data_IF_000255617138
#
_entry.id   IF_000255617138
#
_cell.length_a   1.000
_cell.length_b   1.000
_cell.length_c   1.000
_cell.angle_alpha   90.00
_cell.angle_beta   90.00
_cell.angle_gamma   90.00
#
_symmetry.space_group_name_H-M   'P 1'
#
loop_
_entity.id
_entity.type
_entity.pdbx_description
1 polymer ?
#
# COMPACT_ATOMS: atom_id res chain seq x y z
N UNK A 1 -24.12 -21.85 -19.14
CA UNK A 1 -22.69 -20.84 -18.66
C UNK A 1 -23.83 -20.29 -17.25
N UNK A 2 -22.84 -20.48 -15.70
CA UNK A 2 -23.74 -19.82 -14.56
C UNK A 2 -23.35 -18.61 -14.79
N UNK A 3 -24.07 -17.42 -13.88
CA UNK A 3 -23.60 -16.26 -13.26
C UNK A 3 -22.34 -15.74 -13.29
N UNK A 4 -21.13 -16.84 -12.44
CA UNK A 4 -20.32 -16.59 -11.86
C UNK A 4 -19.66 -17.01 -13.37
N UNK A 5 -19.51 -17.71 -14.22
CA UNK A 5 -18.88 -18.01 -15.19
C UNK A 5 -18.97 -16.50 -16.47
N UNK A 6 -20.29 -15.70 -16.34
CA UNK A 6 -20.44 -14.51 -17.18
C UNK A 6 -19.62 -13.54 -16.92
N UNK A 7 -19.40 -13.64 -15.37
CA UNK A 7 -18.89 -13.01 -13.95
C UNK A 7 -17.57 -12.55 -14.26
N UNK A 8 -17.07 -13.89 -14.55
CA UNK A 8 -15.49 -14.61 -14.78
C UNK A 8 -14.76 -13.79 -16.21
N UNK A 9 -15.69 -14.35 -17.00
CA UNK A 9 -15.60 -13.76 -18.86
C UNK A 9 -15.83 -11.59 -18.83
N UNK A 10 -16.80 -11.40 -17.64
CA UNK A 10 -16.53 -9.73 -18.42
C UNK A 10 -15.18 -9.47 -17.25
N UNK A 11 -15.13 -10.23 -16.51
CA UNK A 11 -13.73 -9.58 -15.70
C UNK A 11 -12.26 -10.21 -16.15
N UNK A 12 -12.18 -11.01 -16.89
CA UNK A 12 -10.97 -11.74 -18.01
C UNK A 12 -10.92 -10.82 -19.07
N UNK A 13 -11.97 -10.04 -19.86
CA UNK A 13 -12.22 -9.56 -21.12
C UNK A 13 -11.67 -7.65 -20.47
N UNK A 14 -12.27 -7.45 -19.55
CA UNK A 14 -11.98 -6.00 -18.54
C UNK A 14 -10.29 -5.97 -18.30
N UNK A 15 -9.89 -7.79 -17.88
CA UNK A 15 -8.20 -7.58 -17.67
C UNK A 15 -7.24 -6.99 -18.57
N UNK A 16 -7.86 -8.02 -20.25
CA UNK A 16 -6.96 -7.94 -21.41
C UNK A 16 -6.81 -6.14 -21.59
N UNK A 17 -7.88 -5.52 -21.88
CA UNK A 17 -8.25 -4.54 -22.46
C UNK A 17 -7.15 -3.53 -21.27
N UNK A 18 -7.43 -3.66 -19.72
CA UNK A 18 -7.21 -3.10 -18.67
C UNK A 18 -5.68 -2.97 -18.52
N UNK A 19 -4.89 -3.56 -18.94
CA UNK A 19 -3.10 -3.20 -18.83
C UNK A 19 -2.79 -2.11 -19.77
N UNK A 20 -3.32 -2.19 -21.19
CA UNK A 20 -2.71 -1.09 -21.98
C UNK A 20 -3.54 0.59 -21.48
N UNK A 21 -4.53 0.15 -21.74
CA UNK A 21 -5.60 1.14 -20.91
C UNK A 21 -5.03 2.09 -19.64
N UNK A 22 -4.43 1.50 -18.60
CA UNK A 22 -4.36 1.74 -17.27
C UNK A 22 -2.73 2.39 -17.65
N UNK A 23 -1.92 1.59 -18.17
CA UNK A 23 -0.53 2.71 -18.72
C UNK A 23 -0.99 4.53 -19.55
N UNK A 24 -1.78 4.12 -20.04
CA UNK A 24 -2.63 5.12 -21.26
C UNK A 24 -2.74 6.46 -20.04
N UNK A 25 -3.47 5.57 -19.03
CA UNK A 25 -4.75 6.90 -18.56
C UNK A 25 -3.28 6.96 -17.12
N UNK A 26 -2.30 6.41 -16.64
CA UNK A 26 -1.09 6.44 -15.63
C UNK A 26 -0.34 7.62 -16.56
N UNK A 27 -0.35 8.06 -17.97
CA UNK A 27 0.52 9.44 -17.95
C UNK A 27 0.09 10.11 -17.70
N UNK A 28 -1.13 10.54 -17.94
CA UNK A 28 -1.67 11.92 -18.22
C UNK A 28 -1.91 12.15 -16.67
N UNK A 29 -2.16 11.58 -15.89
CA UNK A 29 -2.34 11.79 -14.59
C UNK A 29 -1.43 12.02 -13.59
N UNK A 30 0.16 11.19 -13.79
CA UNK A 30 1.48 11.63 -13.77
C UNK A 30 2.01 12.85 -13.66
N UNK A 31 1.72 13.76 -15.05
CA UNK A 31 1.87 14.97 -15.70
C UNK A 31 0.88 15.86 -14.70
N UNK A 32 -0.68 15.65 -14.44
CA UNK A 32 -1.26 16.40 -13.67
C UNK A 32 -0.44 16.20 -12.17
N UNK A 33 -0.38 15.78 -11.53
CA UNK A 33 0.32 15.68 -10.48
C UNK A 33 1.76 16.52 -10.44
N UNK A 34 2.57 16.21 -11.15
CA UNK A 34 4.14 17.10 -11.36
C UNK A 34 3.63 17.96 -11.50
N UNK A 35 2.75 18.59 -12.33
CA UNK A 35 2.59 20.13 -12.52
C UNK A 35 1.84 20.53 -11.57
N UNK A 36 0.58 19.99 -10.89
CA UNK A 36 0.49 20.35 -9.25
C UNK A 36 1.45 20.57 -8.52
N UNK A 37 2.39 19.69 -8.24
CA UNK A 37 3.87 19.86 -7.05
C UNK A 37 4.52 20.77 -7.51
N UNK A 38 4.74 21.17 -9.06
CA UNK A 38 5.43 22.07 -9.38
C UNK A 38 4.88 23.77 -9.03
N UNK A 39 3.26 23.41 -9.60
CA UNK A 39 2.65 24.96 -9.22
C UNK A 39 2.39 25.30 -7.70
N UNK A 40 2.55 24.33 -6.83
CA UNK A 40 2.59 24.25 -5.31
C UNK A 40 3.94 25.36 -4.77
N UNK A 41 5.20 24.14 -5.53
CA UNK A 41 6.35 25.19 -5.15
C UNK A 41 6.73 26.69 -5.67
N UNK A 42 6.38 26.67 -7.07
CA UNK A 42 6.25 28.37 -7.43
C UNK A 42 4.87 29.28 -6.54
N UNK A 43 3.89 28.73 -5.64
CA UNK A 43 3.39 29.50 -5.19
C UNK A 43 4.02 29.96 -3.67
N UNK A 44 5.21 28.80 -3.07
CA UNK A 44 5.76 29.18 -2.45
C UNK A 44 6.57 29.87 -2.57
N UNK A 45 7.61 29.92 -3.94
CA UNK A 45 8.44 31.24 -4.00
C UNK A 45 7.47 32.41 -3.86
N UNK A 46 6.91 32.37 -4.80
CA UNK A 46 5.92 33.83 -4.55
C UNK A 46 5.31 34.61 -3.12
N UNK A 47 4.94 33.11 -2.64
CA UNK A 47 4.36 33.85 -1.05
C UNK A 47 5.76 34.27 -0.21
N UNK A 48 6.99 33.53 -0.44
CA UNK A 48 8.11 34.71 -0.23
C UNK A 48 8.36 35.60 -0.40
N UNK A 49 8.35 36.40 -1.87
CA UNK A 49 8.39 37.33 -2.72
C UNK A 49 7.26 38.21 -2.15
N UNK A 50 5.76 37.87 -2.12
CA UNK A 50 5.24 38.74 -1.39
C UNK A 50 5.33 39.29 0.33
N UNK A 51 6.01 38.31 1.01
CA UNK A 51 6.08 38.80 2.26
C UNK A 51 7.23 39.84 2.55
N UNK A 52 8.31 39.62 1.55
CA UNK A 52 9.48 40.42 1.26
C UNK A 52 8.64 42.13 0.65
N UNK A 53 8.20 41.88 0.37
CA UNK A 53 7.45 43.45 0.02
C UNK A 53 6.09 43.94 0.68
N UNK A 54 5.75 42.94 2.03
CA UNK A 54 4.14 43.34 2.24
C UNK A 54 4.26 44.40 3.17
N UNK A 55 5.70 45.31 3.72
CA UNK A 55 5.64 46.74 4.30
C UNK A 55 4.94 47.46 3.07
N UNK A 56 5.43 47.57 1.83
CA UNK A 56 5.15 48.40 0.90
C UNK A 56 3.55 48.45 0.11
N UNK A 57 2.50 47.82 0.60
CA UNK A 57 1.53 47.02 0.13
C UNK A 57 0.76 48.05 1.03
N UNK A 58 -0.55 48.44 0.79
CA UNK A 58 -1.54 48.41 1.49
C UNK A 58 -2.31 46.71 1.97
N UNK A 59 -2.46 47.09 3.54
CA UNK A 59 -2.51 46.33 4.25
C UNK A 59 -3.49 45.00 3.89
N UNK A 60 -4.72 45.88 3.24
CA UNK A 60 -5.90 44.79 2.86
C UNK A 60 -5.94 43.87 1.64
N UNK A 61 -5.02 44.47 0.88
CA UNK A 61 -4.51 44.09 -0.48
C UNK A 61 -3.34 43.16 -0.53
N UNK A 62 -2.68 43.34 0.81
CA UNK A 62 -1.11 42.11 1.36
C UNK A 62 -2.43 40.79 1.81
N UNK A 63 -3.14 41.44 2.58
CA UNK A 63 -4.15 40.42 2.86
C UNK A 63 -4.79 39.29 2.04
N UNK A 64 -5.46 40.14 0.91
CA UNK A 64 -6.21 39.51 -0.10
C UNK A 64 -5.67 38.59 -0.84
N UNK A 65 -4.12 39.06 -1.34
CA UNK A 65 -3.09 38.14 -2.04
C UNK A 65 -2.59 37.31 -1.48
N UNK A 66 -2.47 37.28 -0.15
CA UNK A 66 -1.69 36.17 0.55
C UNK A 66 -3.19 34.80 0.64
N UNK A 67 -4.37 35.42 1.24
CA UNK A 67 -5.94 34.45 0.95
C UNK A 67 -5.44 33.90 -0.55
N UNK A 68 -5.72 34.56 -1.39
CA UNK A 68 -5.43 33.41 -2.69
C UNK A 68 -4.25 32.95 -2.78
N UNK A 69 -3.56 32.87 -2.53
CA UNK A 69 -1.82 32.25 -2.77
C UNK A 69 -2.44 30.99 -1.69
N UNK A 70 -3.01 30.87 -0.53
CA UNK A 70 -3.30 29.96 0.61
C UNK A 70 -4.42 29.11 -0.42
N UNK A 71 -5.62 29.16 -0.79
CA UNK A 71 -7.00 28.63 -1.34
C UNK A 71 -5.62 27.93 -2.85
N UNK A 72 -5.14 28.97 -3.30
CA UNK A 72 -4.38 28.25 -5.03
C UNK A 72 -3.27 27.17 -4.75
N UNK A 73 -2.60 27.24 -3.18
CA UNK A 73 -1.75 26.06 -2.87
C UNK A 73 -2.63 24.99 -2.34
N UNK A 74 -3.95 25.28 -1.56
CA UNK A 74 -4.92 23.96 -1.25
C UNK A 74 -5.48 23.35 -2.20
N UNK A 75 -5.80 24.13 -3.26
CA UNK A 75 -5.84 23.63 -4.62
C UNK A 75 -5.12 22.60 -5.16
N UNK A 76 -4.01 23.13 -5.44
CA UNK A 76 -2.38 21.71 -5.96
C UNK A 76 -2.95 21.29 -4.88
N UNK A 77 -2.82 21.30 -3.96
CA UNK A 77 -2.85 19.77 -2.87
C UNK A 77 -4.10 18.50 -3.49
N UNK A 78 -5.17 19.43 -3.19
CA UNK A 78 -6.45 18.54 -3.95
C UNK A 78 -6.30 17.42 -5.35
N UNK A 79 -5.67 19.01 -6.12
CA UNK A 79 -5.57 17.88 -7.33
C UNK A 79 -4.06 16.71 -7.38
N UNK A 80 -3.24 17.44 -6.85
CA UNK A 80 -2.66 16.05 -6.41
C UNK A 80 -3.32 14.48 -6.03
N UNK A 81 -3.51 14.74 -4.64
CA UNK A 81 -4.42 13.94 -3.55
C UNK A 81 -5.37 13.28 -4.61
N UNK A 82 -5.94 13.75 -5.45
CA UNK A 82 -6.93 13.29 -6.19
C UNK A 82 -6.30 12.51 -7.75
N UNK A 83 -5.37 12.71 -8.02
CA UNK A 83 -4.43 12.21 -9.45
C UNK A 83 -3.44 11.13 -8.56
N UNK A 84 -3.00 10.88 -7.40
CA UNK A 84 -2.46 9.82 -6.63
C UNK A 84 -3.93 8.51 -6.62
N UNK A 85 -4.99 9.24 -6.21
CA UNK A 85 -5.68 8.31 -6.02
C UNK A 85 -6.57 7.47 -7.22
N UNK A 86 -6.86 8.37 -8.24
CA UNK A 86 -6.71 7.69 -9.77
C UNK A 86 -6.15 6.53 -10.19
N UNK A 87 -4.37 7.27 -9.76
CA UNK A 87 -3.47 5.98 -10.15
C UNK A 87 -3.65 4.84 -9.54
N UNK A 88 -3.82 4.88 -8.12
CA UNK A 88 -4.15 4.42 -6.95
C UNK A 88 -5.06 2.98 -7.47
N UNK A 89 -5.87 3.96 -7.70
CA UNK A 89 -7.65 2.82 -8.08
C UNK A 89 -7.00 2.11 -9.61
N UNK A 90 -6.45 2.79 -10.73
CA UNK A 90 -5.96 2.15 -11.91
C UNK A 90 -5.26 0.85 -11.02
N UNK A 91 -3.86 0.97 -10.66
CA UNK A 91 -3.40 -0.31 -10.02
C UNK A 91 -4.20 -0.88 -9.50
N UNK A 92 -5.32 -0.84 -8.74
CA UNK A 92 -6.07 -2.26 -7.97
C UNK A 92 -7.05 -2.74 -8.72
N UNK A 93 -7.43 -1.81 -10.36
CA UNK A 93 -8.46 -2.83 -11.25
C UNK A 93 -7.19 -3.41 -11.93
N UNK A 94 -6.09 -2.98 -12.37
CA UNK A 94 -5.02 -3.66 -13.31
C UNK A 94 -4.33 -5.17 -12.32
N UNK A 95 -4.37 -4.80 -11.29
CA UNK A 95 -4.42 -5.95 -9.69
C UNK A 95 -5.08 -7.35 -10.55
N UNK A 96 -6.54 -6.66 -10.46
CA UNK A 96 -7.81 -7.51 -10.21
C UNK A 96 -7.71 -8.43 -11.71
N UNK A 97 -7.12 -7.40 -12.66
CA UNK A 97 -7.40 -7.59 -14.09
C UNK A 97 -6.38 -8.67 -14.73
N UNK A 98 -5.23 -8.74 -14.24
CA UNK A 98 -4.06 -9.66 -14.53
C UNK A 98 -4.44 -11.19 -14.31
N UNK A 99 -5.56 -11.73 -14.18
CA UNK A 99 -5.82 -13.15 -14.11
C UNK A 99 -5.97 -13.84 -15.46
N UNK A 100 -4.74 -14.13 -15.58
CA UNK A 100 -4.45 -15.22 -16.61
C UNK A 100 -4.38 -16.28 -15.23
N UNK A 101 -4.69 -17.38 -15.27
CA UNK A 101 -4.73 -18.28 -14.23
C UNK A 101 -3.01 -18.53 -13.98
N UNK A 102 -2.75 -18.01 -12.71
CA UNK A 102 -1.05 -18.06 -12.63
C UNK A 102 -0.88 -19.32 -12.32
N UNK A 103 0.06 -19.82 -13.30
CA UNK A 103 1.05 -21.52 -12.99
C UNK A 103 1.16 -21.73 -11.70
N UNK A 104 1.27 -22.24 -11.04
CA UNK A 104 2.03 -23.04 -10.04
C UNK A 104 3.38 -23.21 -10.36
N UNK A 105 4.58 -22.37 -10.00
CA UNK A 105 5.59 -22.32 -9.80
C UNK A 105 7.04 -23.12 -8.87
N UNK A 106 7.68 -23.81 -9.14
CA UNK A 106 8.84 -23.94 -7.98
C UNK A 106 9.51 -22.74 -7.28
N UNK A 107 8.85 -22.15 -6.70
CA UNK A 107 9.52 -20.81 -5.95
C UNK A 107 9.98 -21.02 -4.53
N UNK A 108 11.35 -20.34 -4.51
CA UNK A 108 12.07 -20.41 -3.32
C UNK A 108 11.55 -19.07 -2.32
N UNK A 109 10.67 -19.94 -1.64
CA UNK A 109 10.42 -18.44 -0.50
C UNK A 109 10.91 -17.52 0.30
N UNK A 110 12.20 -17.79 0.80
CA UNK A 110 12.75 -17.23 1.70
C UNK A 110 13.24 -15.53 0.52
N UNK A 111 13.77 -16.24 -0.67
CA UNK A 111 14.15 -15.52 -1.71
C UNK A 111 13.40 -14.33 -1.99
N UNK A 112 11.77 -14.89 -2.53
CA UNK A 112 10.60 -13.83 -2.79
C UNK A 112 10.36 -13.27 -1.22
N UNK A 113 10.28 -13.69 0.03
CA UNK A 113 9.90 -12.62 0.71
C UNK A 113 11.02 -11.88 0.89
N UNK A 114 11.98 -12.27 0.63
CA UNK A 114 13.55 -10.91 1.17
C UNK A 114 13.14 -9.93 0.28
N UNK A 115 12.85 -10.00 -1.20
CA UNK A 115 12.97 -9.16 -2.55
C UNK A 115 11.60 -8.14 -2.51
N UNK A 116 10.09 -8.78 -1.89
CA UNK A 116 9.16 -7.42 -1.82
C UNK A 116 9.40 -6.95 -0.40
N UNK A 117 9.78 -7.86 0.54
CA UNK A 117 9.65 -7.10 1.90
C UNK A 117 10.71 -6.32 1.92
N UNK A 118 11.83 -6.15 0.95
CA UNK A 118 12.84 -4.81 0.69
C UNK A 118 12.06 -4.02 -0.47
N UNK A 119 11.74 -4.53 -1.47
CA UNK A 119 10.98 -3.59 -2.37
C UNK A 119 9.92 -2.55 -1.86
N UNK A 120 9.33 -3.14 -0.89
CA UNK A 120 7.95 -2.38 -0.40
C UNK A 120 9.06 -1.16 0.31
N UNK A 121 9.56 -1.52 1.85
CA UNK A 121 10.84 -0.88 2.04
C UNK A 121 11.25 0.88 1.38
N UNK A 122 12.11 0.18 0.31
CA UNK A 122 12.90 1.30 -0.67
C UNK A 122 11.60 2.19 -1.53
N UNK A 123 10.79 1.57 -2.05
CA UNK A 123 9.95 2.29 -2.41
C UNK A 123 9.03 3.60 -1.75
N UNK A 124 8.99 3.11 -0.20
CA UNK A 124 8.72 4.20 0.87
C UNK A 124 9.86 4.88 1.22
N UNK A 125 10.77 4.50 1.42
CA UNK A 125 11.88 5.55 1.44
C UNK A 125 12.61 6.58 0.50
N UNK A 126 11.95 5.92 -1.18
CA UNK A 126 12.62 6.53 -2.03
C UNK A 126 11.75 8.09 -1.84
N UNK A 127 10.28 7.93 -1.46
CA UNK A 127 9.39 9.15 -1.49
C UNK A 127 9.43 9.68 -0.32
N UNK A 128 9.84 9.51 1.22
CA UNK A 128 10.18 10.10 2.45
C UNK A 128 11.32 9.48 2.77
N UNK A 129 12.26 10.33 2.38
CA UNK A 129 14.26 10.09 3.20
C UNK A 129 13.77 9.68 4.47
N UNK A 130 12.89 10.62 5.62
CA UNK A 130 13.16 10.43 7.21
C UNK A 130 12.54 9.04 7.33
N UNK A 131 12.00 8.30 6.68
CA UNK A 131 11.05 7.32 7.33
C UNK A 131 12.16 5.85 7.38
N UNK A 132 11.94 5.59 8.82
CA UNK A 132 13.10 4.12 9.11
C UNK A 132 11.96 3.25 9.91
N UNK A 133 12.19 2.79 9.36
CA UNK A 133 11.56 1.32 10.06
C UNK A 133 12.65 0.16 10.32
N UNK A 134 13.50 -0.57 11.76
CA UNK A 134 13.73 -1.62 11.94
C UNK A 134 13.23 -3.14 11.01
N UNK A 135 13.21 -3.92 9.88
CA UNK A 135 13.22 -4.44 9.12
C UNK A 135 13.79 -6.08 10.04
N UNK A 136 13.14 -7.19 10.40
CA UNK A 136 13.67 -8.28 10.86
C UNK A 136 13.16 -9.24 10.01
N UNK A 137 13.82 -10.32 9.49
CA UNK A 137 13.62 -11.49 8.48
C UNK A 137 13.85 -12.93 9.72
N UNK A 138 12.66 -13.82 9.59
CA UNK A 138 13.05 -14.97 10.04
C UNK A 138 12.49 -15.94 9.13
N UNK A 139 13.36 -16.45 8.16
CA UNK A 139 12.78 -17.32 7.51
C UNK A 139 13.88 -18.71 7.66
N UNK A 140 12.54 -19.97 7.51
CA UNK A 140 13.48 -21.06 7.80
C UNK A 140 14.43 -21.41 7.07
N UNK A 141 15.38 -22.35 7.55
CA UNK A 141 16.88 -22.66 6.92
C UNK A 141 16.14 -23.78 6.03
N UNK A 142 16.73 -24.18 4.70
CA UNK A 142 17.09 -25.16 4.02
C UNK A 142 15.59 -25.39 4.13
N UNK A 143 14.64 -24.47 3.69
CA UNK A 143 12.95 -24.67 2.80
C UNK A 143 13.09 -25.38 1.74
N UNK A 144 12.67 -25.98 1.43
CA UNK A 144 12.47 -26.53 -0.22
C UNK A 144 11.57 -25.81 -1.22
N UNK A 145 12.55 -25.67 -2.42
CA UNK A 145 10.92 -24.78 -3.16
C UNK A 145 9.79 -25.42 -3.15
N UNK A 146 8.77 -24.71 -2.92
CA UNK A 146 7.22 -25.17 -3.02
C UNK A 146 6.04 -24.20 -4.29
N UNK A 147 5.17 -24.89 -3.90
CA UNK A 147 4.58 -24.75 -5.77
C UNK A 147 3.32 -24.12 -5.35
N UNK A 148 3.46 -23.11 -5.65
CA UNK A 148 2.68 -21.54 -5.39
C UNK A 148 2.90 -20.69 -7.06
N UNK A 149 2.33 -19.55 -6.73
CA UNK A 149 1.88 -18.75 -8.14
C UNK A 149 2.30 -17.28 -7.35
N UNK A 150 3.83 -17.19 -7.85
CA UNK A 150 4.62 -16.32 -7.56
C UNK A 150 4.33 -14.78 -7.85
N UNK A 151 3.67 -14.55 -8.63
CA UNK A 151 3.30 -13.10 -8.63
C UNK A 151 1.85 -12.94 -7.70
N UNK A 152 1.30 -13.78 -7.68
CA UNK A 152 0.04 -13.61 -6.84
C UNK A 152 0.79 -13.71 -5.15
N UNK A 153 1.57 -14.23 -4.87
CA UNK A 153 1.92 -14.29 -3.81
C UNK A 153 2.57 -13.09 -3.21
N UNK A 154 3.75 -12.98 -4.22
CA UNK A 154 4.27 -11.29 -3.73
C UNK A 154 3.40 -10.03 -4.04
N UNK A 155 2.12 -10.30 -4.81
CA UNK A 155 1.59 -9.19 -4.69
C UNK A 155 0.43 -9.35 -3.03
N UNK A 156 0.34 -10.56 -2.54
CA UNK A 156 -0.06 -10.32 -0.91
C UNK A 156 0.29 -9.67 -0.08
N UNK A 157 1.85 -10.52 -0.36
CA UNK A 157 2.91 -9.77 0.59
C UNK A 157 3.40 -8.47 0.39
N UNK A 158 3.50 -7.66 -0.44
CA UNK A 158 3.67 -6.25 -1.07
C UNK A 158 2.46 -5.73 -0.16
N UNK A 159 0.91 -5.51 -0.52
CA UNK A 159 -0.59 -5.89 0.00
C UNK A 159 -0.23 -5.32 1.63
N UNK A 160 0.35 -6.42 2.27
CA UNK A 160 0.08 -6.71 3.80
C UNK A 160 1.78 -5.34 4.30
N UNK A 161 2.75 -5.75 3.41
CA UNK A 161 3.98 -4.88 3.84
C UNK A 161 3.32 -2.98 3.80
N UNK A 162 2.87 -3.22 2.65
CA UNK A 162 2.61 -1.51 2.58
C UNK A 162 1.84 -1.37 3.49
N UNK A 163 0.70 -1.94 4.48
CA UNK A 163 -0.09 -1.76 5.39
C UNK A 163 0.29 -1.50 6.78
N UNK A 164 1.68 -2.33 6.97
CA UNK A 164 2.47 -2.43 7.88
C UNK A 164 3.32 -1.06 8.08
N UNK A 165 4.05 -0.61 7.06
CA UNK A 165 4.47 0.07 6.71
C UNK A 165 4.01 1.75 7.11
N UNK A 166 2.60 1.70 6.58
CA UNK A 166 1.65 2.35 6.83
C UNK A 166 1.41 2.83 8.63
N UNK A 167 1.37 1.76 8.77
CA UNK A 167 0.59 1.24 10.51
C UNK A 167 1.86 2.40 11.16
N UNK A 168 3.14 1.42 10.71
CA UNK A 168 4.43 2.26 11.84
C UNK A 168 4.58 3.67 12.13
N UNK A 169 4.30 3.87 10.40
CA UNK A 169 4.60 5.26 9.98
C UNK A 169 3.76 5.90 10.95
N UNK A 170 2.37 6.00 11.02
CA UNK A 170 1.56 7.10 12.05
C UNK A 170 1.42 6.72 13.53
N UNK A 171 2.20 5.45 13.73
CA UNK A 171 2.58 5.43 15.46
C UNK A 171 3.81 6.20 15.85
N UNK A 172 4.73 6.30 14.71
CA UNK A 172 5.90 7.51 15.07
C UNK A 172 5.34 8.60 15.38
N UNK A 173 4.45 9.22 13.98
CA UNK A 173 4.39 10.35 14.47
C UNK A 173 3.47 10.49 15.66
N UNK A 174 2.39 9.47 16.28
CA UNK A 174 1.72 9.51 17.18
C UNK A 174 2.89 9.79 18.66
N UNK A 175 3.41 9.05 18.61
CA UNK A 175 4.83 8.69 19.62
C UNK A 175 5.88 9.89 19.54
N UNK A 176 6.22 10.47 18.73
CA UNK A 176 6.94 11.80 18.25
C UNK A 176 6.26 12.98 18.89
N UNK A 177 5.06 12.99 19.15
CA UNK A 177 4.09 14.20 19.55
C UNK A 177 3.99 13.93 20.95
N UNK A 178 3.62 12.30 21.34
CA UNK A 178 3.77 12.51 22.57
C UNK A 178 5.56 12.33 23.59
N UNK A 179 6.59 12.84 22.78
CA UNK A 179 7.33 13.34 22.93
C UNK A 179 8.29 11.62 23.49
N UNK A 180 7.73 10.03 23.36
CA UNK A 180 7.91 8.72 23.51
C UNK A 180 9.33 8.53 22.65
N UNK A 181 10.67 8.65 23.71
CA UNK A 181 11.88 8.18 23.09
C UNK A 181 11.67 6.34 23.05
N UNK A 182 11.29 6.22 23.47
CA UNK A 182 11.14 4.28 23.68
C UNK A 182 10.61 3.78 22.72
N UNK A 183 9.72 4.10 21.74
CA UNK A 183 9.17 3.77 20.79
C UNK A 183 10.06 3.64 19.40
N UNK A 184 10.72 2.39 18.64
CA UNK A 184 10.90 2.24 17.58
C UNK A 184 10.22 1.27 16.73
N UNK A 185 9.63 2.29 15.84
CA UNK A 185 9.38 1.06 14.37
C UNK A 185 9.78 -0.08 13.82
N UNK A 186 9.17 -1.37 14.01
CA UNK A 186 9.75 -2.78 13.59
C UNK A 186 8.51 -3.03 12.53
N UNK A 187 8.88 -4.08 11.76
CA UNK A 187 8.37 -4.82 11.19
C UNK A 187 9.33 -6.26 11.10
N UNK A 188 8.55 -7.43 11.66
CA UNK A 188 8.86 -9.08 11.43
C UNK A 188 8.22 -9.03 10.36
N UNK A 189 8.94 -10.22 9.40
CA UNK A 189 8.41 -10.92 8.37
C UNK A 189 9.09 -12.39 8.68
N UNK A 190 8.27 -13.25 8.64
CA UNK A 190 8.63 -14.73 9.22
C UNK A 190 8.05 -15.37 8.02
N UNK A 191 8.72 -17.08 7.25
CA UNK A 191 8.40 -18.11 6.75
C UNK A 191 9.01 -19.28 7.15
N UNK A 192 7.68 -20.16 7.46
CA UNK A 192 8.03 -21.88 7.95
C UNK A 192 7.30 -22.72 7.00
N UNK A 193 7.59 -23.36 6.58
CA UNK A 193 7.05 -24.93 5.89
C UNK A 193 7.13 -25.78 6.86
N UNK A 194 5.76 -26.66 7.15
CA UNK A 194 5.84 -27.72 7.97
C UNK A 194 4.41 -28.40 7.35
N UNK A 195 4.73 -29.93 7.49
CA UNK A 195 3.45 -30.72 7.15
C UNK A 195 2.36 -30.39 5.80
N UNK A 196 3.22 -29.94 4.81
CA UNK A 196 2.53 -29.37 3.43
C UNK A 196 1.74 -28.05 3.59
N UNK A 197 2.26 -27.78 4.72
CA UNK A 197 1.88 -26.15 5.12
C UNK A 197 2.56 -25.07 4.74
N UNK A 198 2.29 -23.87 3.86
CA UNK A 198 3.73 -22.69 4.10
C UNK A 198 2.89 -21.50 5.26
N UNK A 199 3.70 -21.55 6.04
CA UNK A 199 2.81 -20.29 6.97
C UNK A 199 4.09 -19.06 6.60
N UNK A 200 3.29 -18.07 6.32
CA UNK A 200 3.86 -16.74 6.03
C UNK A 200 2.96 -15.61 7.73
N UNK A 201 4.14 -14.72 8.00
CA UNK A 201 3.18 -14.20 8.89
C UNK A 201 4.39 -12.65 8.86
N UNK A 202 3.36 -11.88 8.95
CA UNK A 202 4.36 -10.09 8.72
C UNK A 202 3.62 -9.58 9.80
N UNK A 203 4.05 -9.33 10.49
CA UNK A 203 4.27 -8.59 11.96
C UNK A 203 4.49 -6.80 12.40
N UNK A 204 3.81 -6.04 12.58
CA UNK A 204 4.27 -4.58 12.46
C UNK A 204 3.80 -4.59 14.33
N UNK A 205 4.80 -3.41 14.87
CA UNK A 205 4.53 -2.66 16.08
C UNK A 205 3.74 -0.95 15.58
N UNK A 206 3.01 -1.26 14.98
CA UNK A 206 1.85 0.05 14.48
C UNK A 206 0.69 0.33 15.32
N UNK A 207 0.15 1.34 14.66
CA UNK A 207 -1.11 1.58 15.36
C UNK A 207 -2.14 0.62 15.99
N UNK A 208 -2.39 -0.58 15.51
CA UNK A 208 -3.45 -1.68 15.40
C UNK A 208 -4.53 -0.76 14.40
N UNK A 209 -5.24 -2.30 14.50
CA UNK A 209 -6.82 -2.42 14.17
C UNK A 209 -7.94 -2.29 15.19
N UNK A 210 -8.75 -1.42 14.91
CA UNK A 210 -10.41 -1.83 15.54
C UNK A 210 -10.78 -3.12 15.44
N UNK A 211 -11.49 -3.47 16.56
CA UNK A 211 -12.16 -4.84 16.47
C UNK A 211 -13.49 -5.21 15.51
N UNK A 212 -13.93 -3.69 15.12
CA UNK A 212 -15.00 -3.50 14.25
C UNK A 212 -14.51 -3.62 12.75
N UNK A 213 -12.81 -3.02 12.55
CA UNK A 213 -12.44 -2.84 11.39
C UNK A 213 -12.28 -4.39 10.92
N UNK A 214 -11.60 -5.14 11.88
CA UNK A 214 -10.78 -6.70 11.68
C UNK A 214 -11.92 -7.66 11.12
N UNK A 215 -12.99 -7.25 11.74
CA UNK A 215 -14.25 -8.09 11.25
C UNK A 215 -14.79 -8.14 9.70
N UNK A 216 -14.46 -6.74 9.36
CA UNK A 216 -14.70 -6.68 7.75
C UNK A 216 -13.15 -6.33 6.65
N UNK A 217 -11.90 -6.64 7.44
CA UNK A 217 -10.46 -5.99 6.93
C UNK A 217 -10.90 -6.99 5.36
N UNK A 218 -11.23 -8.68 5.25
CA UNK A 218 -11.17 -9.12 4.05
C UNK A 218 -12.22 -9.25 3.39
N UNK A 219 -13.57 -8.51 3.71
CA UNK A 219 -14.68 -8.79 3.11
C UNK A 219 -15.44 -7.18 2.59
N UNK A 220 -15.33 -6.42 3.12
CA UNK A 220 -16.01 -5.17 2.71
C UNK A 220 -14.71 -4.01 2.16
N UNK A 221 -14.89 -3.32 1.09
CA UNK A 221 -13.92 -2.15 1.10
C UNK A 221 -13.86 -0.88 1.75
N UNK A 222 -12.82 -1.34 3.10
CA UNK A 222 -12.63 -0.64 3.78
C UNK A 222 -11.21 0.32 4.13
N UNK A 223 -10.95 1.61 4.03
CA UNK A 223 -9.63 2.13 4.79
C UNK A 223 -10.03 2.83 6.15
N UNK A 224 -9.09 3.07 6.83
CA UNK A 224 -9.08 3.87 7.82
C UNK A 224 -7.85 4.89 7.12
N UNK A 225 -7.27 4.66 6.36
CA UNK A 225 -6.48 5.47 5.76
C UNK A 225 -7.14 6.81 5.11
N UNK A 226 -6.76 8.51 5.37
CA UNK A 226 -7.39 9.31 4.22
C UNK A 226 -7.43 8.98 3.16
N UNK A 227 -8.48 10.28 2.73
CA UNK A 227 -9.33 10.00 1.34
C UNK A 227 -7.70 10.41 0.53
N UNK A 228 -7.78 9.73 -0.30
CA UNK A 228 -6.44 9.52 -1.27
C UNK A 228 -5.33 8.35 -0.86
N UNK A 229 -4.97 7.85 0.17
CA UNK A 229 -3.96 7.16 0.68
C UNK A 229 -4.24 5.83 0.95
N UNK A 230 -5.35 5.35 0.48
CA UNK A 230 -5.92 4.04 0.42
C UNK A 230 -7.42 3.47 -0.34
N UNK A 231 -6.87 2.64 -1.21
CA UNK A 231 -8.48 2.17 -1.64
C UNK A 231 -9.00 1.74 -0.92
N UNK A 232 -8.82 0.61 0.10
CA UNK A 232 -9.37 -0.26 0.80
C UNK A 232 -9.87 -1.80 0.15
N UNK A 233 -8.89 -2.04 -1.10
CA UNK A 233 -8.95 -2.82 -1.79
C UNK A 233 -7.86 -4.36 -1.40
N UNK A 234 -6.96 -3.65 -1.19
CA UNK A 234 -5.58 -4.46 -0.99
C UNK A 234 -5.83 -5.32 -0.39
N UNK A 235 -6.46 -5.51 1.45
CA UNK A 235 -6.70 -6.92 1.95
C UNK A 235 -7.79 -7.59 1.24
N UNK A 236 -9.03 -7.35 0.65
CA UNK A 236 -9.72 -8.23 -0.37
C UNK A 236 -9.10 -8.82 -0.99
N UNK A 237 -8.01 -8.48 -2.14
CA UNK A 237 -7.28 -9.08 -3.12
C UNK A 237 -6.29 -9.91 -2.18
N UNK A 238 -5.89 -9.82 -1.64
CA UNK A 238 -5.15 -10.18 -0.42
C UNK A 238 -5.95 -11.93 0.14
N UNK A 239 -7.11 -11.92 0.39
CA UNK A 239 -7.64 -12.15 0.67
C UNK A 239 -7.77 -13.46 -0.49
N UNK A 240 -8.44 -13.13 -1.75
CA UNK A 240 -8.84 -13.38 -2.95
C UNK A 240 -7.54 -14.28 -3.27
N UNK A 241 -6.27 -13.79 -3.43
CA UNK A 241 -5.01 -14.36 -3.58
C UNK A 241 -4.50 -15.67 -2.62
N UNK A 242 -4.81 -15.40 -1.01
CA UNK A 242 -4.61 -16.72 -0.02
C UNK A 242 -5.79 -17.79 -0.18
N UNK A 243 -7.14 -17.56 -0.39
CA UNK A 243 -8.11 -18.35 0.18
C UNK A 243 -8.52 -18.77 -1.25
N UNK A 244 -9.12 -17.80 -2.25
CA UNK A 244 -9.45 -18.46 -3.65
C UNK A 244 -8.90 -19.09 -4.43
N UNK A 245 -7.66 -19.05 -4.73
CA UNK A 245 -6.44 -18.81 -5.39
C UNK A 245 -5.41 -20.04 -4.82
N UNK A 246 -5.20 -19.41 -3.85
CA UNK A 246 -4.37 -20.70 -3.22
C UNK A 246 -5.05 -21.70 -2.14
N UNK A 247 -5.99 -21.83 -1.69
CA UNK A 247 -7.06 -22.51 -1.09
C UNK A 247 -6.58 -22.64 0.46
N UNK A 248 -6.04 -21.44 0.55
CA UNK A 248 -5.58 -21.33 2.08
C UNK A 248 -6.09 -20.80 3.35
N UNK A 249 -5.80 -20.40 4.31
CA UNK A 249 -6.47 -19.16 5.10
C UNK A 249 -5.83 -18.02 5.61
N UNK A 250 -5.91 -16.64 5.70
CA UNK A 250 -5.50 -15.09 5.89
C UNK A 250 -6.02 -15.24 7.73
N UNK A 251 -5.53 -14.90 8.64
CA UNK A 251 -5.98 -14.50 9.70
C UNK A 251 -5.09 -12.76 10.12
N UNK A 252 -6.02 -12.27 11.07
CA UNK A 252 -5.27 -11.22 11.41
C UNK A 252 -5.70 -10.79 13.17
N UNK A 253 -4.07 -10.51 13.20
CA UNK A 253 -4.47 -10.54 14.84
C UNK A 253 -4.11 -9.23 15.45
N UNK A 254 -4.83 -8.19 15.80
CA UNK A 254 -4.32 -7.01 15.71
C UNK A 254 -4.88 -6.68 17.15
N UNK A 255 -4.10 -5.47 18.34
CA UNK A 255 -4.83 -4.63 19.24
C UNK A 255 -4.28 -2.93 18.93
N UNK A 256 -5.35 -2.15 19.45
CA UNK A 256 -4.73 -0.96 19.24
C UNK A 256 -3.70 -0.52 20.11
N UNK A 257 -2.47 0.20 19.66
CA UNK A 257 -1.50 0.99 19.91
C UNK A 257 -0.73 -0.52 20.46
N UNK A 258 -1.01 -1.43 19.96
CA UNK A 258 0.04 -2.41 19.94
C UNK A 258 0.70 -3.13 18.85
N UNK A 259 0.12 -3.43 17.67
CA UNK A 259 0.43 -3.59 16.23
C UNK A 259 -0.58 -4.44 15.44
N UNK A 260 -0.21 -5.16 14.90
CA UNK A 260 -0.85 -6.31 13.72
C UNK A 260 -0.13 -7.17 13.30
N UNK A 261 -0.98 -8.48 13.29
CA UNK A 261 -0.20 -9.38 12.52
C UNK A 261 -0.78 -9.86 11.62
N UNK A 262 -0.36 -10.05 10.52
CA UNK A 262 -1.31 -11.12 9.47
C UNK A 262 -1.06 -12.36 8.78
N UNK A 263 -1.27 -13.18 8.96
CA UNK A 263 -1.07 -14.81 9.09
C UNK A 263 -1.68 -15.41 7.67
N UNK A 264 -0.32 -15.69 6.53
CA UNK A 264 -0.86 -16.76 5.93
C UNK A 264 -0.90 -18.08 6.01
N UNK A 265 -1.47 -18.91 5.59
CA UNK A 265 -1.71 -20.30 5.64
C UNK A 265 -2.29 -21.14 4.22
N UNK A 266 -0.88 -21.44 3.89
CA UNK A 266 -1.12 -22.00 2.38
C UNK A 266 -0.67 -23.72 2.26
N UNK A 267 -1.61 -24.73 1.95
CA UNK A 267 -1.52 -25.94 1.64
C UNK A 267 -0.50 -25.76 0.20
N UNK A 268 0.66 -26.27 0.10
CA UNK A 268 1.24 -26.47 -0.79
C UNK A 268 2.45 -27.74 -0.83
N UNK A 269 2.70 -27.98 -1.80
CA UNK A 269 3.31 -28.79 -2.19
C UNK A 269 5.01 -28.70 -2.50
N UNK A 270 5.96 -29.45 -2.10
CA UNK A 270 7.55 -29.21 -1.92
C UNK A 270 7.91 -30.11 -3.20
N UNK A 271 8.50 -29.72 -3.63
CA UNK A 271 9.79 -29.76 -5.51
C UNK A 271 10.76 -30.50 -4.77
N UNK A 272 10.76 -31.45 -4.86
CA UNK A 272 11.85 -32.65 -4.30
C UNK A 272 13.19 -32.19 -5.59
#
# INVERSE_FOLDING_TARGET
MTESEKQQQKLAALGMLSAGIAHEIQNPLNFVINFSKMSDKLLKDLKEIINDVADTLDPDDAADIQDIADDLSTNMQKIQEHGERAISIIQGILLISRGKEGEHLPTDIPHLMHEYVWLSYHAKRANDKSFNVSIIEEYQAEMPKLMVIPQDLSRAVLNVMNNAIYSVKERTAQEEEKKNPDYKPEIKASAIYEGGKLTIKITDNGTGIPEEVQKKLFHENITTKPIGQGTGLGMQITNDIIVNIHKGEIRVDSKVGEGTTITFVLPVESVK
#
